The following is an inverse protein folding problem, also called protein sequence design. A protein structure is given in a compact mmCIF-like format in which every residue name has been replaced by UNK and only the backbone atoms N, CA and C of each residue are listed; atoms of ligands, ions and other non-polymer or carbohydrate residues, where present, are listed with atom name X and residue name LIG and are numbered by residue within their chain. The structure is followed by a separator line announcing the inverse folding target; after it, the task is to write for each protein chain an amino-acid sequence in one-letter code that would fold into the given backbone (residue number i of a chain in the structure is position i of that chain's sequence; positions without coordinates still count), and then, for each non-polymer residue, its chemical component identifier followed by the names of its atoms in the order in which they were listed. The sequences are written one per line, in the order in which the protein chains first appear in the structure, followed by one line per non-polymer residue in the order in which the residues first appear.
data_IF_098288268036
#
_entry.id   IF_098288268036
#
_cell.length_a   1.000
_cell.length_b   1.000
_cell.length_c   1.000
_cell.angle_alpha   90.00
_cell.angle_beta   90.00
_cell.angle_gamma   90.00
#
_symmetry.space_group_name_H-M   'P 1'
#
loop_
_entity.id
_entity.type
_entity.pdbx_description
1 polymer ?
#
# COMPACT_ATOMS: atom_id res chain seq x y z
N UNK A 1 8.78 13.22 12.96
CA UNK A 1 7.63 11.82 12.55
C UNK A 1 7.30 11.37 11.15
N UNK A 2 7.25 12.65 10.33
CA UNK A 2 6.81 12.25 8.90
C UNK A 2 7.32 12.77 8.06
N UNK A 3 7.70 12.33 6.83
CA UNK A 3 8.11 12.99 5.64
C UNK A 3 8.22 14.11 4.79
N UNK A 4 6.51 14.55 5.13
CA UNK A 4 5.62 16.17 5.14
C UNK A 4 6.88 16.83 5.90
N UNK A 5 6.57 16.72 7.37
CA UNK A 5 7.37 17.71 8.10
C UNK A 5 8.67 17.55 7.98
N UNK A 6 9.43 16.71 7.85
CA UNK A 6 10.89 16.49 6.99
C UNK A 6 11.38 17.42 5.87
N UNK A 7 9.73 17.55 4.93
CA UNK A 7 10.28 18.62 3.80
C UNK A 7 9.76 19.61 3.79
N UNK A 8 8.82 20.19 4.40
CA UNK A 8 7.96 21.57 5.29
C UNK A 8 9.97 22.34 5.76
N UNK A 9 10.49 21.63 6.66
CA UNK A 9 11.74 22.40 7.35
C UNK A 9 12.60 22.51 6.24
N UNK A 10 12.76 20.95 5.31
CA UNK A 10 13.49 21.65 4.28
C UNK A 10 13.30 22.88 3.37
N UNK A 11 11.85 23.05 3.40
CA UNK A 11 11.55 24.21 2.50
C UNK A 11 11.66 25.71 3.13
N UNK A 12 11.59 25.50 4.74
CA UNK A 12 11.98 26.62 5.38
C UNK A 12 13.49 26.95 5.13
N UNK A 13 14.26 26.35 5.91
CA UNK A 13 15.70 26.32 5.03
C UNK A 13 15.84 27.06 4.14
N UNK A 14 15.45 25.88 2.84
CA UNK A 14 15.91 26.95 1.44
C UNK A 14 15.57 28.52 1.28
N UNK A 15 14.14 28.64 1.83
CA UNK A 15 13.85 30.10 2.13
C UNK A 15 14.93 30.97 2.80
N UNK A 16 15.07 30.61 3.99
CA UNK A 16 16.16 31.27 4.69
C UNK A 16 17.30 31.54 4.31
N UNK A 17 17.93 30.45 3.04
CA UNK A 17 19.09 30.93 2.38
C UNK A 17 18.70 31.37 0.87
N UNK A 18 17.78 32.18 0.77
CA UNK A 18 17.15 32.49 -0.34
C UNK A 18 17.17 32.30 -1.64
N UNK A 19 17.54 30.56 -1.51
CA UNK A 19 17.72 29.51 -2.79
C UNK A 19 16.24 30.10 -3.87
N UNK A 20 16.39 30.01 -4.79
CA UNK A 20 15.14 29.81 -5.96
C UNK A 20 14.00 28.96 -5.53
N UNK A 21 13.23 29.37 -5.26
CA UNK A 21 11.43 28.27 -4.95
C UNK A 21 11.44 27.33 -6.50
N UNK A 22 11.22 25.97 -6.21
CA UNK A 22 10.17 25.15 -7.07
C UNK A 22 8.87 25.97 -6.88
N UNK A 23 8.39 24.36 -7.39
CA UNK A 23 7.04 23.70 -6.99
C UNK A 23 6.60 24.14 -5.60
N UNK A 24 5.25 25.20 -5.55
CA UNK A 24 4.67 25.20 -4.07
C UNK A 24 5.91 25.86 -2.96
N UNK A 25 7.08 26.99 -3.41
CA UNK A 25 7.86 26.60 -2.68
C UNK A 25 8.69 26.13 -1.99
N UNK A 26 9.50 24.67 -2.59
CA UNK A 26 10.14 23.44 -2.53
C UNK A 26 10.94 23.69 -3.05
N UNK A 27 12.27 23.69 -2.64
CA UNK A 27 13.91 23.71 -3.21
C UNK A 27 13.49 22.78 -4.49
N UNK A 28 14.09 23.37 -5.79
CA UNK A 28 14.40 22.34 -6.95
C UNK A 28 14.84 20.86 -6.65
N UNK A 29 15.70 20.68 -5.66
CA UNK A 29 16.58 19.65 -5.30
C UNK A 29 15.32 18.57 -4.38
N UNK A 30 14.12 19.01 -4.03
CA UNK A 30 13.38 17.89 -2.91
C UNK A 30 13.29 16.72 -3.63
N UNK A 31 13.37 16.62 -4.70
CA UNK A 31 13.32 14.88 -5.52
C UNK A 31 14.42 13.93 -5.11
N UNK A 32 15.52 14.72 -5.59
CA UNK A 32 16.92 13.83 -4.99
C UNK A 32 16.94 14.06 -3.44
N UNK A 33 17.01 14.87 -2.72
CA UNK A 33 16.86 14.59 -1.41
C UNK A 33 15.80 13.20 -0.60
N UNK A 34 14.67 13.68 -1.02
CA UNK A 34 13.63 11.91 -0.56
C UNK A 34 14.49 10.57 -1.63
N UNK A 35 15.13 11.39 -2.26
CA UNK A 35 15.97 9.75 -3.00
C UNK A 35 17.35 9.20 -2.40
N UNK A 36 17.66 10.27 -1.81
CA UNK A 36 18.57 10.04 -0.95
C UNK A 36 18.51 9.46 0.27
N UNK A 37 17.50 9.92 1.19
CA UNK A 37 16.94 9.60 2.88
C UNK A 37 16.41 7.90 2.38
N UNK A 38 15.58 7.69 1.26
CA UNK A 38 14.85 6.27 0.73
C UNK A 38 16.23 5.11 0.70
N UNK A 39 17.09 5.89 -0.26
CA UNK A 39 18.43 4.61 -0.85
C UNK A 39 19.37 4.53 0.28
N UNK A 40 19.08 5.22 1.64
CA UNK A 40 19.74 4.25 2.65
C UNK A 40 19.33 2.93 3.74
N UNK A 41 17.69 2.74 3.34
CA UNK A 41 17.23 1.35 3.48
C UNK A 41 18.02 0.53 2.17
N UNK A 42 17.96 -1.01 3.18
CA UNK A 42 18.51 -2.01 2.15
C UNK A 42 18.96 -3.03 3.12
N UNK A 43 19.25 -4.23 1.93
CA UNK A 43 20.16 -5.43 2.99
C UNK A 43 21.79 -5.05 2.35
N UNK A 44 22.92 -5.16 3.60
CA UNK A 44 23.79 -4.85 3.54
C UNK A 44 24.51 -5.73 4.06
N UNK A 45 26.00 -5.90 3.82
CA UNK A 45 27.22 -6.88 4.14
C UNK A 45 28.13 -5.34 5.11
N UNK A 46 27.84 -5.64 6.60
CA UNK A 46 28.18 -5.14 7.51
C UNK A 46 29.92 -4.89 7.25
N UNK A 47 30.73 -3.59 7.03
CA UNK A 47 31.84 -3.35 7.28
C UNK A 47 32.49 -3.85 9.02
N UNK A 48 33.69 -4.66 9.10
CA UNK A 48 34.12 -5.14 10.35
C UNK A 48 34.79 -6.61 9.75
N UNK A 49 34.91 -7.18 11.37
CA UNK A 49 36.21 -8.13 11.22
C UNK A 49 35.19 -9.64 11.19
N UNK A 50 34.05 -9.58 11.40
CA UNK A 50 32.91 -10.96 11.43
C UNK A 50 32.18 -10.18 10.04
N UNK A 51 31.59 -10.68 8.98
CA UNK A 51 30.60 -10.64 7.83
C UNK A 51 29.16 -11.14 8.44
N UNK A 52 28.54 -9.83 8.83
CA UNK A 52 27.13 -10.09 9.16
C UNK A 52 26.58 -9.19 7.70
N UNK A 53 25.64 -9.47 7.74
CA UNK A 53 24.37 -8.93 7.13
C UNK A 53 23.09 -7.97 7.47
N UNK A 54 23.00 -7.19 7.52
CA UNK A 54 21.87 -6.41 8.44
C UNK A 54 21.17 -5.83 7.22
N UNK A 55 19.93 -5.30 7.66
CA UNK A 55 18.62 -4.76 6.61
C UNK A 55 17.89 -3.56 7.19
N UNK A 56 17.82 -2.34 6.79
CA UNK A 56 17.13 -1.52 7.59
C UNK A 56 15.83 -1.26 6.71
N UNK A 57 14.60 -1.10 6.66
CA UNK A 57 13.22 -0.87 6.44
C UNK A 57 12.98 0.58 6.46
N UNK A 58 12.59 1.52 5.66
CA UNK A 58 12.35 2.56 5.83
C UNK A 58 10.53 2.78 5.20
N UNK A 59 9.54 3.02 6.33
CA UNK A 59 8.51 3.36 5.87
C UNK A 59 8.29 4.62 6.58
N UNK A 60 7.70 5.36 4.93
CA UNK A 60 7.70 6.78 5.59
C UNK A 60 6.36 7.45 5.27
N UNK A 61 5.81 8.39 6.56
CA UNK A 61 4.49 8.52 6.38
C UNK A 61 4.13 10.07 5.60
N UNK A 62 3.73 10.28 4.84
CA UNK A 62 3.24 11.25 3.91
C UNK A 62 1.84 11.73 4.08
N UNK A 63 1.56 13.11 4.62
CA UNK A 63 0.21 13.37 4.83
C UNK A 63 -0.02 14.97 3.69
N UNK A 64 -0.42 14.17 2.87
CA UNK A 64 -0.66 15.61 2.09
C UNK A 64 -1.72 16.53 2.43
N UNK A 65 -1.84 18.31 2.44
CA UNK A 65 -2.96 18.44 2.38
C UNK A 65 -4.10 18.56 1.89
N UNK A 66 -5.01 18.38 2.59
CA UNK A 66 -6.31 18.20 1.97
C UNK A 66 -6.70 17.19 1.28
N UNK A 67 -5.87 15.98 1.48
CA UNK A 67 -5.59 14.75 0.39
C UNK A 67 -5.41 15.03 -0.88
N UNK A 68 -4.68 16.10 -1.17
CA UNK A 68 -4.39 16.41 -2.81
C UNK A 68 -2.76 15.48 -2.59
N UNK A 69 -3.24 14.38 -3.31
CA UNK A 69 -1.86 13.13 -4.00
C UNK A 69 -0.87 13.81 -4.56
N UNK A 70 -1.47 14.94 -5.29
CA UNK A 70 -0.36 15.85 -6.24
C UNK A 70 0.01 16.63 -6.22
N UNK A 71 0.17 17.08 -4.58
CA UNK A 71 1.22 17.67 -3.92
C UNK A 71 2.99 17.55 -4.12
N UNK A 72 3.87 18.12 -4.16
CA UNK A 72 5.05 17.94 -4.64
C UNK A 72 5.98 16.80 -3.71
N UNK A 73 5.43 16.60 -2.32
CA UNK A 73 6.23 15.91 -1.48
C UNK A 73 5.54 14.35 -2.21
N UNK A 74 4.45 14.13 -2.28
CA UNK A 74 3.83 13.21 -2.57
C UNK A 74 3.87 12.83 -3.86
N UNK A 75 4.27 13.56 -4.40
CA UNK A 75 3.94 13.05 -6.38
C UNK A 75 5.87 12.49 -6.14
N UNK A 76 6.89 13.15 -5.43
CA UNK A 76 8.41 12.75 -5.32
C UNK A 76 8.64 11.66 -4.71
N UNK A 77 7.63 11.69 -3.33
CA UNK A 77 7.70 10.27 -3.32
C UNK A 77 7.50 8.86 -3.80
N UNK A 78 6.18 8.83 -4.28
CA UNK A 78 5.83 8.00 -5.14
C UNK A 78 6.15 7.77 -6.30
N UNK A 79 7.51 8.55 -6.98
CA UNK A 79 8.54 8.31 -8.22
C UNK A 79 10.08 7.73 -7.50
N UNK A 80 9.74 7.42 -6.04
CA UNK A 80 11.29 7.10 -5.61
C UNK A 80 10.78 5.18 -4.97
N UNK A 81 9.51 5.20 -3.94
CA UNK A 81 9.12 4.19 -3.76
C UNK A 81 8.36 2.97 -4.36
N UNK A 82 9.00 1.85 -3.86
CA UNK A 82 8.19 0.56 -4.62
C UNK A 82 6.82 0.37 -3.98
N UNK A 83 6.86 0.78 -2.90
CA UNK A 83 5.80 0.05 -2.54
C UNK A 83 4.89 1.24 -1.83
N UNK A 84 3.79 1.61 -2.14
CA UNK A 84 2.28 2.55 -1.40
C UNK A 84 1.28 1.85 -1.07
N UNK A 85 1.12 2.30 0.17
CA UNK A 85 -0.36 2.14 0.83
C UNK A 85 -0.98 3.21 0.81
N UNK A 86 -2.12 3.24 0.28
CA UNK A 86 -3.04 4.57 0.21
C UNK A 86 -4.22 4.14 1.13
N UNK A 87 -3.73 5.55 2.58
CA UNK A 87 -4.99 5.38 3.24
C UNK A 87 -5.86 6.27 3.21
N UNK A 88 -7.46 5.31 3.41
CA UNK A 88 -8.91 5.87 3.24
C UNK A 88 -9.60 6.40 4.33
N UNK A 89 -9.79 7.51 4.74
CA UNK A 89 -10.75 8.01 5.32
C UNK A 89 -12.07 7.43 5.28
N UNK A 90 -12.77 6.74 4.37
CA UNK A 90 -14.22 6.46 4.05
C UNK A 90 -13.76 5.07 5.03
N UNK A 91 -12.99 4.19 4.34
CA UNK A 91 -12.87 2.76 4.94
C UNK A 91 -12.65 3.25 6.60
N UNK A 92 -11.84 4.45 7.48
CA UNK A 92 -11.99 3.99 8.45
C UNK A 92 -13.33 4.76 9.17
N UNK A 93 -13.87 5.49 8.02
CA UNK A 93 -15.56 5.47 8.73
C UNK A 93 -16.20 4.51 8.80
N UNK A 94 -16.34 3.82 8.01
CA UNK A 94 -16.93 2.39 7.68
C UNK A 94 -16.62 1.59 8.93
N UNK A 95 -14.87 2.02 9.98
CA UNK A 95 -14.20 1.43 10.99
C UNK A 95 -13.70 -0.65 10.09
N UNK A 96 -13.81 0.00 8.53
CA UNK A 96 -12.84 -0.80 8.26
C UNK A 96 -11.22 -0.96 8.05
N UNK A 97 -10.51 -1.70 9.21
CA UNK A 97 -9.28 -1.87 9.57
C UNK A 97 -8.61 -3.01 9.41
N UNK A 98 -7.07 -2.47 8.66
CA UNK A 98 -6.17 -1.69 8.27
C UNK A 98 -7.06 -0.67 7.39
N UNK A 99 -7.40 0.84 7.19
CA UNK A 99 -8.06 1.47 6.44
C UNK A 99 -6.69 1.95 5.10
N UNK A 100 -6.48 1.02 4.41
CA UNK A 100 -6.06 0.89 3.30
C UNK A 100 -6.55 0.37 2.24
N UNK A 101 -6.94 1.17 0.80
CA UNK A 101 -7.25 1.37 0.01
C UNK A 101 -6.72 0.27 -0.93
N UNK A 102 -7.19 -0.77 -1.31
CA UNK A 102 -6.50 -2.23 -1.94
C UNK A 102 -6.09 -1.68 -3.33
N UNK A 103 -7.27 -0.94 -4.08
CA UNK A 103 -7.64 -0.55 -5.40
C UNK A 103 -6.31 0.33 -5.51
N UNK A 104 -5.96 1.69 -4.78
CA UNK A 104 -5.10 2.62 -5.21
C UNK A 104 -3.56 2.04 -4.47
N UNK A 105 -3.44 1.44 -3.58
CA UNK A 105 -2.37 0.45 -2.91
C UNK A 105 -1.37 -0.44 -3.85
N UNK A 106 -0.32 -0.43 -3.60
CA UNK A 106 0.52 -1.42 -4.96
C UNK A 106 1.91 -1.84 -4.19
N UNK A 107 2.79 -2.97 -4.95
CA UNK A 107 3.75 -3.27 -4.16
C UNK A 107 4.64 -3.66 -5.70
N UNK A 108 5.83 -2.89 -5.97
CA UNK A 108 6.25 -3.67 -7.09
C UNK A 108 7.35 -4.62 -6.60
N UNK A 109 7.44 -5.33 -5.87
CA UNK A 109 7.83 -6.39 -5.26
C UNK A 109 7.41 -7.89 -5.62
N UNK A 110 5.72 -7.86 -5.88
CA UNK A 110 4.78 -8.99 -5.85
C UNK A 110 5.77 -9.58 -6.92
N UNK A 111 6.52 -9.61 -8.12
CA UNK A 111 6.95 -10.51 -8.59
C UNK A 111 8.19 -11.14 -8.33
N UNK A 112 9.11 -10.91 -7.88
CA UNK A 112 10.25 -11.23 -6.69
C UNK A 112 9.66 -11.69 -5.47
N UNK A 113 9.29 -11.45 -4.44
CA UNK A 113 8.62 -11.87 -3.23
C UNK A 113 7.63 -12.83 -3.55
N UNK A 114 7.14 -12.83 -4.51
CA UNK A 114 5.88 -13.88 -4.65
C UNK A 114 6.54 -15.09 -5.42
N UNK A 115 7.56 -14.81 -6.49
CA UNK A 115 8.51 -16.16 -6.87
C UNK A 115 9.02 -17.04 -5.20
N UNK A 116 9.84 -15.67 -4.45
CA UNK A 116 10.47 -16.37 -3.76
C UNK A 116 8.78 -17.44 -2.75
N UNK A 117 8.15 -16.80 -2.32
CA UNK A 117 7.21 -17.39 -1.33
C UNK A 117 6.21 -18.58 -2.32
N UNK A 118 6.07 -18.64 -3.51
CA UNK A 118 5.93 -19.84 -4.48
C UNK A 118 6.65 -21.15 -4.09
N UNK A 119 8.15 -20.58 -4.27
CA UNK A 119 8.97 -21.88 -4.17
C UNK A 119 9.25 -22.45 -3.25
N UNK A 120 9.07 -21.33 -1.85
CA UNK A 120 9.15 -22.09 -0.08
C UNK A 120 8.16 -22.67 0.42
N UNK A 121 6.98 -21.81 0.11
CA UNK A 121 5.69 -22.64 0.47
C UNK A 121 5.01 -23.78 -0.71
N UNK A 122 5.79 -23.74 -1.30
CA UNK A 122 5.04 -24.61 -2.27
C UNK A 122 3.35 -24.40 -2.85
N UNK A 123 3.17 -23.15 -3.54
CA UNK A 123 1.42 -22.51 -3.55
C UNK A 123 2.12 -21.57 -4.58
N UNK A 124 0.95 -21.09 -4.88
CA UNK A 124 0.85 -20.22 -6.32
C UNK A 124 0.35 -18.48 -5.98
N UNK A 125 0.95 -18.46 -5.24
CA UNK A 125 0.63 -16.80 -3.95
C UNK A 125 0.53 -16.05 -4.90
N UNK A 126 1.18 -15.62 -5.90
CA UNK A 126 1.24 -14.21 -6.68
C UNK A 126 -0.23 -14.55 -8.00
N UNK A 127 -0.61 -16.01 -7.45
CA UNK A 127 -1.46 -15.85 -9.14
C UNK A 127 -2.70 -15.81 -8.16
N UNK A 128 -3.21 -15.82 -6.78
CA UNK A 128 -3.56 -15.93 -6.17
C UNK A 128 -4.30 -14.39 -5.50
N UNK A 129 -3.15 -13.72 -5.35
CA UNK A 129 -3.22 -12.63 -5.29
C UNK A 129 -4.06 -11.35 -6.33
N UNK A 130 -3.49 -11.82 -7.35
CA UNK A 130 -3.80 -11.52 -9.02
C UNK A 130 -5.27 -11.29 -8.85
N UNK A 131 -5.91 -13.20 -8.75
CA UNK A 131 -7.14 -13.04 -8.69
C UNK A 131 -8.13 -12.42 -7.99
N UNK A 132 -7.38 -12.47 -6.90
CA UNK A 132 -8.23 -11.18 -5.76
C UNK A 132 -8.37 -9.95 -6.02
N UNK A 133 -7.37 -9.51 -6.51
CA UNK A 133 -7.39 -7.91 -7.20
C UNK A 133 -8.17 -7.54 -8.43
N UNK A 134 -8.52 -8.63 -9.32
CA UNK A 134 -9.42 -8.61 -10.42
C UNK A 134 -11.01 -8.96 -9.87
N UNK A 135 -11.10 -9.54 -8.95
CA UNK A 135 -12.75 -9.21 -8.11
C UNK A 135 -12.92 -8.42 -7.88
N UNK A 136 -11.79 -7.47 -7.03
CA UNK A 136 -11.94 -6.15 -5.84
C UNK A 136 -12.12 -5.03 -7.14
N UNK A 137 -11.62 -5.21 -8.18
CA UNK A 137 -11.31 -4.36 -9.33
C UNK A 137 -13.11 -4.40 -9.90
N UNK A 138 -13.26 -5.57 -10.21
CA UNK A 138 -14.71 -6.22 -10.78
C UNK A 138 -15.94 -5.53 -10.22
N UNK A 139 -15.41 -5.67 -8.64
CA UNK A 139 -16.53 -5.07 -7.70
C UNK A 139 -16.83 -3.70 -7.98
N UNK A 140 -15.51 -2.93 -8.16
CA UNK A 140 -15.29 -1.31 -7.65
C UNK A 140 -16.56 -1.15 -9.34
N UNK A 141 -16.10 -1.94 -10.56
CA UNK A 141 -16.75 -1.41 -11.73
C UNK A 141 -18.54 -1.37 -11.59
N UNK A 142 -18.99 -3.34 -10.71
CA UNK A 142 -20.29 -3.56 -10.74
C UNK A 142 -21.39 -2.33 -9.90
N UNK A 143 -20.34 -1.88 -8.37
CA UNK A 143 -20.92 -0.72 -7.93
C UNK A 143 -21.79 0.15 -8.56
N UNK A 144 -20.56 0.89 -9.27
CA UNK A 144 -21.00 1.92 -10.00
C UNK A 144 -22.68 1.69 -10.88
N UNK A 145 -22.62 0.71 -11.42
CA UNK A 145 -23.81 -0.29 -12.28
C UNK A 145 -24.80 -0.46 -10.65
N UNK A 146 -24.63 -1.29 -9.88
CA UNK A 146 -25.54 -0.82 -8.97
C UNK A 146 -26.01 0.14 -8.30
N UNK A 147 -25.38 1.22 -8.06
CA UNK A 147 -25.65 2.70 -7.46
C UNK A 147 -26.54 3.30 -8.70
N UNK A 148 -26.53 2.94 -9.90
CA UNK A 148 -27.91 3.54 -10.67
C UNK A 148 -28.69 2.68 -11.20
N UNK A 149 -28.68 1.10 -11.18
CA UNK A 149 -29.98 0.61 -11.46
C UNK A 149 -30.27 -0.57 -10.78
N UNK A 150 -29.91 -0.85 -9.10
CA UNK A 150 -29.71 -1.65 -8.19
C UNK A 150 -28.97 -2.76 -8.15
N UNK A 151 -29.16 -4.07 -7.39
CA UNK A 151 -28.72 -5.39 -7.08
C UNK A 151 -29.76 -6.20 -8.08
N UNK A 152 -30.80 -6.01 -7.84
CA UNK A 152 -31.29 -7.26 -8.83
C UNK A 152 -31.30 -6.85 -10.22
N UNK A 153 -30.20 -6.02 -10.87
CA UNK A 153 -30.44 -5.81 -12.50
C UNK A 153 -29.13 -6.88 -12.41
N UNK A 154 -28.14 -6.83 -11.41
CA UNK A 154 -27.34 -8.08 -11.95
C UNK A 154 -27.55 -9.18 -12.15
N UNK A 155 -26.68 -9.89 -13.52
CA UNK A 155 -26.12 -11.17 -13.46
C UNK A 155 -25.62 -12.16 -12.06
N UNK A 156 -26.37 -13.61 -12.11
CA UNK A 156 -26.13 -14.31 -11.32
C UNK A 156 -24.47 -14.52 -11.26
N UNK A 157 -23.36 -13.98 -11.77
CA UNK A 157 -22.59 -14.43 -12.02
C UNK A 157 -21.77 -13.31 -11.38
N UNK A 158 -22.20 -12.13 -11.74
CA UNK A 158 -21.82 -10.79 -10.86
C UNK A 158 -22.74 -10.72 -9.79
N UNK A 159 -23.52 -11.60 -9.23
CA UNK A 159 -24.03 -11.27 -7.87
C UNK A 159 -22.45 -12.27 -6.68
N UNK A 160 -22.09 -13.20 -7.93
CA UNK A 160 -21.39 -14.30 -7.24
C UNK A 160 -19.95 -13.42 -6.77
N UNK A 161 -19.79 -12.79 -8.20
CA UNK A 161 -18.27 -11.73 -7.91
C UNK A 161 -18.39 -10.88 -6.80
N UNK A 162 -19.82 -10.36 -6.83
CA UNK A 162 -20.10 -8.92 -6.02
C UNK A 162 -20.00 -10.05 -4.09
N UNK A 163 -20.40 -10.91 -3.95
CA UNK A 163 -19.92 -11.78 -2.88
C UNK A 163 -19.10 -12.20 -2.30
N UNK A 164 -18.00 -12.71 -3.46
CA UNK A 164 -16.42 -12.57 -3.42
C UNK A 164 -15.37 -11.81 -3.03
N UNK A 165 -16.25 -10.65 -3.09
CA UNK A 165 -15.62 -9.25 -3.06
C UNK A 165 -15.18 -9.02 -2.00
N UNK A 166 -16.95 -9.12 -1.33
CA UNK A 166 -17.35 -8.79 0.13
C UNK A 166 -16.85 -9.54 1.27
N UNK A 167 -16.63 -11.13 0.81
CA UNK A 167 -15.58 -11.67 1.66
C UNK A 167 -14.33 -11.37 1.71
N UNK A 168 -13.53 -11.44 0.43
CA UNK A 168 -11.80 -10.87 0.17
C UNK A 168 -11.94 -9.72 1.42
N UNK A 169 -13.11 -8.74 1.38
CA UNK A 169 -12.99 -7.27 1.87
C UNK A 169 -13.29 -7.40 3.27
N UNK A 170 -14.16 -8.22 3.92
CA UNK A 170 -14.70 -8.06 5.36
C UNK A 170 -14.43 -9.76 6.27
N UNK A 171 -13.61 -10.32 5.30
CA UNK A 171 -13.36 -12.32 6.23
C UNK A 171 -11.66 -11.89 5.93
N UNK A 172 -11.46 -11.32 5.06
CA UNK A 172 -9.68 -11.18 4.53
C UNK A 172 -8.83 -9.98 5.00
N UNK A 173 -9.45 -9.15 4.31
CA UNK A 173 -8.64 -7.56 4.55
C UNK A 173 -8.69 -7.05 5.80
N UNK A 174 -10.23 -7.34 6.33
CA UNK A 174 -9.96 -6.44 7.75
C UNK A 174 -9.77 -7.31 8.58
N UNK A 175 -9.01 -6.47 9.85
CA UNK A 175 -8.16 -7.49 10.83
C UNK A 175 -8.43 -6.44 12.13
N UNK A 176 -8.55 -7.07 13.21
CA UNK A 176 -9.20 -6.34 14.42
C UNK A 176 -7.67 -6.72 15.62
N UNK A 177 -7.23 -5.18 15.56
CA UNK A 177 -5.61 -5.48 15.83
C UNK A 177 -5.90 -5.37 17.41
N UNK A 178 -7.14 -5.79 18.21
CA UNK A 178 -7.11 -5.53 20.07
C UNK A 178 -7.86 -7.24 19.94
N UNK A 179 -7.79 -7.98 18.74
CA UNK A 179 -7.93 -9.72 19.16
C UNK A 179 -7.13 -10.20 19.37
N UNK A 180 -6.40 -11.78 20.45
CA UNK A 180 -4.82 -11.83 20.20
C UNK A 180 -4.53 -12.69 19.44
N UNK A 181 -5.59 -13.29 18.49
CA UNK A 181 -5.67 -14.58 17.60
C UNK A 181 -5.66 -13.58 16.37
N UNK A 182 -6.82 -12.77 15.65
CA UNK A 182 -6.36 -11.98 14.71
C UNK A 182 -5.42 -11.04 14.35
N UNK A 183 -4.50 -10.23 15.57
CA UNK A 183 -3.82 -9.36 15.55
C UNK A 183 -2.57 -9.59 14.83
N UNK A 184 -2.22 -11.36 15.24
CA UNK A 184 -0.61 -11.97 14.56
C UNK A 184 -1.69 -13.19 13.42
N UNK A 185 -1.57 -12.73 12.40
CA UNK A 185 -2.43 -13.78 11.50
C UNK A 185 -0.74 -14.29 10.73
N UNK A 186 -1.11 -15.63 10.61
CA UNK A 186 0.52 -15.88 10.52
C UNK A 186 0.03 -16.50 8.51
N UNK A 187 1.35 -16.57 7.82
CA UNK A 187 1.30 -16.43 6.23
C UNK A 187 0.46 -17.50 5.89
N UNK A 188 0.34 -18.93 6.61
CA UNK A 188 -0.24 -20.36 6.32
C UNK A 188 -1.99 -19.73 6.42
N UNK A 189 -2.33 -19.30 7.71
CA UNK A 189 -3.78 -18.67 7.87
C UNK A 189 -4.28 -17.84 6.88
N UNK A 190 -3.08 -16.69 6.48
CA UNK A 190 -3.64 -16.15 5.52
C UNK A 190 -3.82 -16.45 3.71
N UNK A 191 -2.98 -17.35 3.64
CA UNK A 191 -3.08 -18.75 2.55
C UNK A 191 -4.15 -19.18 2.23
N UNK A 192 -4.59 -19.86 3.29
CA UNK A 192 -5.61 -20.83 3.60
C UNK A 192 -7.06 -19.74 3.07
N UNK A 193 -6.69 -18.82 3.99
CA UNK A 193 -8.43 -17.94 4.14
C UNK A 193 -8.61 -17.44 2.32
N UNK A 194 -7.52 -16.76 2.05
CA UNK A 194 -7.75 -16.44 0.57
C UNK A 194 -7.91 -17.61 -0.32
N UNK A 195 -7.11 -18.86 0.10
CA UNK A 195 -7.66 -20.05 -0.88
C UNK A 195 -8.43 -19.99 -1.04
N UNK A 196 -9.59 -20.41 0.42
CA UNK A 196 -11.02 -21.30 0.44
C UNK A 196 -12.02 -19.88 -0.45
N UNK A 197 -11.73 -18.50 -0.16
CA UNK A 197 -12.74 -17.60 -0.75
C UNK A 197 -12.70 -17.71 -2.26
N UNK A 198 -11.68 -17.69 -2.79
CA UNK A 198 -11.13 -17.69 -4.26
C UNK A 198 -11.33 -18.92 -5.16
N UNK A 199 -11.78 -19.62 -4.43
CA UNK A 199 -11.83 -21.30 -5.26
C UNK A 199 -14.00 -21.43 -5.33
#
# INVERSE_FOLDING_TARGET
DSTSRWAEALREMSGRLEEMPGDEGYPAYLGSRIAEYYERAGRVKTLGSTAREGSITAIGAVSPPGGDISEPVTQNTLRIVKVFWGLDAQLAQRRHFPAINWLSSYSLYLDEVGAYIDQHEKITWAEKVTKAMNILQKESELQEIVRLVGLDSLSEKDRLTMNAAKMIREDYLQQNAFDEVDTYTSFKKQVALLTNIIT
#
